data_IF_690604775909
#
_entry.id   IF_690604775909
#
_cell.length_a   1.000
_cell.length_b   1.000
_cell.length_c   1.000
_cell.angle_alpha   90.00
_cell.angle_beta   90.00
_cell.angle_gamma   90.00
#
_symmetry.space_group_name_H-M   'P 1'
#
loop_
_entity.id
_entity.type
_entity.pdbx_description
1 polymer ?
#
# COMPACT_ATOMS: atom_id res chain seq x y z
N UNK A 1 15.69 26.37 -10.98
CA UNK A 1 14.33 25.90 -11.39
C UNK A 1 13.88 25.39 -9.78
N UNK A 2 13.42 25.60 -9.01
CA UNK A 2 12.80 25.02 -7.89
C UNK A 2 11.47 24.45 -8.21
N UNK A 3 11.47 23.40 -7.80
CA UNK A 3 10.03 22.25 -7.72
C UNK A 3 9.63 21.94 -6.59
N UNK A 4 8.20 21.93 -6.15
CA UNK A 4 8.11 21.79 -4.61
C UNK A 4 6.83 21.01 -4.55
N UNK A 5 6.96 20.33 -2.90
CA UNK A 5 6.28 19.36 -2.84
C UNK A 5 5.85 20.02 -1.53
N UNK A 6 4.73 20.89 -1.21
CA UNK A 6 3.39 21.42 -0.04
C UNK A 6 2.74 20.55 0.85
N UNK A 7 3.04 20.98 1.78
CA UNK A 7 1.79 20.34 2.51
C UNK A 7 0.29 20.86 2.67
N UNK A 8 -0.26 20.34 2.94
CA UNK A 8 -1.95 20.18 2.25
C UNK A 8 -2.45 20.84 1.57
N UNK A 9 -1.37 20.25 0.12
CA UNK A 9 -2.16 20.56 -0.98
C UNK A 9 -3.64 19.79 -1.22
N UNK A 10 -4.65 20.88 -1.46
CA UNK A 10 -6.05 20.14 -1.87
C UNK A 10 -6.04 19.46 -3.19
N UNK A 11 -6.54 18.34 -3.09
CA UNK A 11 -7.25 17.51 -4.14
C UNK A 11 -8.08 18.57 -5.07
N UNK A 12 -8.12 18.19 -6.53
CA UNK A 12 -8.89 19.04 -7.36
C UNK A 12 -9.69 18.47 -8.06
N UNK A 13 -10.57 18.85 -8.74
CA UNK A 13 -11.38 17.86 -9.54
C UNK A 13 -12.10 16.44 -9.03
N UNK A 14 -12.30 16.78 -7.51
CA UNK A 14 -13.19 15.25 -6.79
C UNK A 14 -14.12 15.09 -7.29
N UNK A 15 -14.76 15.76 -7.94
CA UNK A 15 -16.49 15.29 -8.73
C UNK A 15 -16.00 15.04 -10.20
N UNK A 16 -15.00 15.06 -10.88
CA UNK A 16 -14.53 14.82 -12.27
C UNK A 16 -13.86 16.00 -12.71
N UNK A 17 -12.91 15.78 -14.02
CA UNK A 17 -12.12 17.12 -14.45
C UNK A 17 -13.43 17.67 -15.50
N UNK A 18 -13.44 18.86 -15.17
CA UNK A 18 -14.82 19.52 -15.82
C UNK A 18 -14.28 19.56 -17.35
N UNK A 19 -15.51 19.81 -18.32
CA UNK A 19 -15.51 18.95 -19.75
C UNK A 19 -15.03 20.40 -20.62
N UNK A 20 -14.76 22.20 -19.84
CA UNK A 20 -13.83 22.76 -20.32
C UNK A 20 -12.57 22.96 -19.61
N UNK A 21 -12.00 22.30 -18.89
CA UNK A 21 -10.52 21.86 -18.83
C UNK A 21 -9.61 21.46 -20.02
N UNK A 22 -8.53 22.51 -20.30
CA UNK A 22 -7.84 22.30 -21.59
C UNK A 22 -6.32 21.82 -20.81
N UNK A 23 -6.33 21.35 -20.21
CA UNK A 23 -4.67 21.08 -19.23
C UNK A 23 -4.07 22.78 -18.79
N UNK A 24 -4.99 23.48 -18.88
CA UNK A 24 -4.99 24.58 -18.10
C UNK A 24 -3.90 24.82 -16.98
N UNK A 25 -3.08 25.85 -16.88
CA UNK A 25 -2.21 26.54 -15.33
C UNK A 25 -3.29 26.74 -14.63
N UNK A 26 -3.40 26.57 -12.94
CA UNK A 26 -3.90 27.75 -12.11
C UNK A 26 -3.20 28.83 -11.96
N UNK A 27 -3.99 29.30 -11.10
CA UNK A 27 -3.16 30.73 -10.72
C UNK A 27 -2.60 30.63 -9.83
N UNK A 28 -0.91 31.66 -9.79
CA UNK A 28 -0.10 31.27 -9.01
C UNK A 28 -0.38 31.23 -7.32
N UNK A 29 0.12 30.66 -6.56
CA UNK A 29 -0.26 30.40 -4.75
C UNK A 29 1.62 30.18 -4.00
N UNK A 30 2.19 31.84 -4.21
CA UNK A 30 3.20 31.45 -3.68
C UNK A 30 3.14 31.33 -2.17
N UNK A 31 2.54 31.77 -1.20
CA UNK A 31 2.15 31.50 -0.25
C UNK A 31 1.97 30.40 0.30
N UNK A 32 1.71 29.25 -0.52
CA UNK A 32 1.82 27.68 -0.16
C UNK A 32 3.25 27.14 -0.24
N UNK A 33 3.52 28.08 -1.16
CA UNK A 33 5.36 26.89 -0.88
C UNK A 33 6.49 28.36 -0.41
N UNK A 34 5.93 29.11 0.45
CA UNK A 34 6.65 30.07 1.31
C UNK A 34 8.02 29.46 2.03
N UNK A 35 7.91 28.22 2.66
CA UNK A 35 8.32 27.61 3.52
C UNK A 35 9.68 27.01 2.52
N UNK A 36 9.39 26.42 1.88
CA UNK A 36 10.27 25.77 1.03
C UNK A 36 11.13 26.68 -0.09
N UNK A 37 10.63 27.80 -0.47
CA UNK A 37 11.10 29.27 -0.77
C UNK A 37 12.53 30.01 0.24
N UNK A 38 11.97 29.68 0.99
CA UNK A 38 13.10 30.25 2.45
C UNK A 38 13.93 29.33 2.82
N UNK A 39 13.68 28.01 2.74
CA UNK A 39 14.66 27.16 2.85
C UNK A 39 15.53 26.94 1.69
N UNK A 40 14.88 27.25 0.05
CA UNK A 40 15.73 26.99 -0.91
C UNK A 40 17.03 28.73 -0.90
N UNK A 41 16.30 30.05 -0.09
CA UNK A 41 17.28 30.78 0.14
C UNK A 41 18.48 30.54 0.76
N UNK A 42 17.81 30.41 1.82
CA UNK A 42 19.02 29.71 3.05
C UNK A 42 20.11 28.91 2.61
N UNK A 43 19.63 27.57 1.29
CA UNK A 43 20.91 27.04 1.31
C UNK A 43 21.97 27.73 -0.40
N UNK A 44 20.88 28.54 -0.79
CA UNK A 44 21.52 28.93 -1.93
C UNK A 44 21.31 30.48 -1.85
N UNK A 45 21.99 30.96 -1.46
CA UNK A 45 21.53 32.38 -0.83
C UNK A 45 21.52 33.53 -2.60
N UNK A 46 22.07 33.18 -3.34
CA UNK A 46 22.44 33.93 -4.74
C UNK A 46 20.84 33.52 -5.55
N UNK A 47 19.47 32.81 -4.49
CA UNK A 47 18.45 32.93 -5.23
C UNK A 47 17.64 34.23 -4.86
N UNK A 48 17.99 34.62 -3.73
CA UNK A 48 17.10 35.65 -3.16
C UNK A 48 17.19 36.98 -3.87
N UNK A 49 18.54 36.96 -4.57
CA UNK A 49 18.56 37.84 -5.62
C UNK A 49 18.21 37.67 -7.49
N UNK A 50 18.30 37.08 -7.41
CA UNK A 50 17.58 36.05 -8.31
C UNK A 50 16.14 36.80 -9.37
N UNK A 51 15.30 37.25 -8.23
CA UNK A 51 14.31 36.70 -8.72
C UNK A 51 13.52 35.68 -9.55
N UNK A 52 11.88 35.90 -9.64
CA UNK A 52 11.31 34.63 -10.09
C UNK A 52 11.04 34.96 -11.74
N UNK A 53 11.41 34.06 -12.58
CA UNK A 53 11.66 34.57 -14.10
C UNK A 53 9.99 33.19 -14.68
N UNK A 54 9.51 32.25 -14.45
CA UNK A 54 8.35 32.08 -14.66
C UNK A 54 7.91 31.33 -13.79
N UNK A 55 6.83 30.49 -13.32
CA UNK A 55 5.83 30.25 -12.39
C UNK A 55 4.86 28.78 -12.96
N UNK A 56 4.45 28.52 -12.39
CA UNK A 56 3.77 27.07 -12.70
C UNK A 56 2.89 26.86 -11.83
N UNK A 57 1.59 26.12 -11.58
CA UNK A 57 0.94 25.59 -10.52
C UNK A 57 0.06 24.97 -11.37
N UNK A 58 -0.23 24.01 -11.17
CA UNK A 58 -1.35 22.91 -11.89
C UNK A 58 -1.78 21.65 -11.38
N UNK A 59 -2.31 21.04 -11.62
CA UNK A 59 -2.61 19.48 -10.62
C UNK A 59 -2.12 18.33 -11.22
N UNK A 60 -1.53 17.48 -10.46
CA UNK A 60 -0.73 16.69 -10.69
C UNK A 60 -1.81 15.76 -10.45
N UNK A 61 -1.41 13.99 -10.99
CA UNK A 61 -2.20 12.99 -10.83
C UNK A 61 -1.55 12.28 -9.69
N UNK A 62 -2.23 11.63 -8.72
CA UNK A 62 -1.91 11.11 -7.65
C UNK A 62 -2.60 9.65 -7.83
N UNK A 63 -2.06 8.67 -7.30
CA UNK A 63 -3.15 7.62 -6.88
C UNK A 63 -3.23 7.61 -5.09
N UNK A 64 -3.64 6.51 -4.78
CA UNK A 64 -4.27 6.77 -3.36
C UNK A 64 -2.57 5.88 -2.41
N UNK A 65 -1.95 5.20 -3.69
CA UNK A 65 -0.37 4.77 -2.68
C UNK A 65 0.70 5.57 -3.41
N UNK A 66 0.68 6.30 -4.22
CA UNK A 66 1.06 6.88 -5.16
C UNK A 66 2.08 5.87 -6.19
N UNK A 67 1.74 4.84 -6.34
CA UNK A 67 2.19 3.91 -7.67
C UNK A 67 1.24 4.15 -8.69
N UNK A 68 1.38 4.11 -9.97
CA UNK A 68 0.58 4.40 -11.22
C UNK A 68 0.31 3.08 -11.63
N UNK A 69 -0.81 3.42 -11.97
CA UNK A 69 -1.83 1.75 -12.45
C UNK A 69 -1.35 1.62 -14.19
N UNK A 70 -0.68 0.30 -14.14
CA UNK A 70 -0.41 -0.36 -15.17
C UNK A 70 -1.00 -1.68 -15.37
N UNK A 71 -1.60 -2.23 -16.66
CA UNK A 71 -1.78 -3.13 -16.66
C UNK A 71 -3.42 -3.71 -17.34
N UNK A 72 -3.94 -4.64 -17.44
CA UNK A 72 -5.73 -4.54 -17.71
C UNK A 72 -6.38 -4.09 -17.28
N UNK A 73 -7.24 -2.93 -17.76
CA UNK A 73 -8.19 -2.24 -16.85
C UNK A 73 -9.48 -3.64 -16.50
N UNK A 74 -9.73 -3.11 -15.14
CA UNK A 74 -10.34 -4.04 -14.55
C UNK A 74 -12.60 -4.24 -15.26
N UNK A 75 -12.35 -5.66 -15.45
CA UNK A 75 -13.55 -5.51 -15.86
C UNK A 75 -13.79 -5.17 -17.58
N UNK A 76 -13.15 -4.47 -17.99
CA UNK A 76 -12.88 -4.53 -19.26
C UNK A 76 -11.85 -5.34 -20.33
N UNK A 77 -12.36 -6.11 -21.33
CA UNK A 77 -11.43 -6.40 -22.65
C UNK A 77 -10.55 -6.02 -23.42
N UNK A 78 -9.35 -5.87 -23.70
CA UNK A 78 -8.72 -5.41 -24.19
C UNK A 78 -8.35 -3.85 -24.09
N UNK A 79 -8.32 -3.70 -23.36
CA UNK A 79 -8.07 -1.85 -22.52
C UNK A 79 -7.26 -2.17 -21.31
N UNK A 80 -5.94 -1.14 -21.63
CA UNK A 80 -4.34 -1.20 -21.23
C UNK A 80 -4.76 -0.11 -20.71
N UNK A 81 -4.11 -0.16 -19.10
CA UNK A 81 -4.06 1.35 -18.18
C UNK A 81 -2.37 1.52 -18.32
N UNK A 82 -2.08 2.70 -18.71
CA UNK A 82 -0.90 3.51 -18.10
C UNK A 82 -0.97 5.01 -17.62
N UNK A 83 -1.89 4.69 -16.52
CA UNK A 83 -1.97 6.05 -15.84
C UNK A 83 -1.65 6.71 -14.30
N UNK A 84 -1.76 7.49 -14.03
CA UNK A 84 -1.60 7.97 -12.47
C UNK A 84 -0.04 8.16 -12.33
N UNK A 85 0.59 8.70 -13.50
CA UNK A 85 2.20 9.17 -12.71
C UNK A 85 2.23 10.05 -12.30
N UNK A 86 2.89 10.01 -10.98
CA UNK A 86 3.21 10.99 -10.21
C UNK A 86 4.58 11.45 -10.88
N UNK A 87 5.43 10.71 -11.20
CA UNK A 87 7.04 10.64 -12.12
C UNK A 87 6.82 10.19 -13.23
N UNK A 88 6.28 10.43 -14.52
CA UNK A 88 6.15 10.52 -15.14
C UNK A 88 7.54 9.53 -16.02
N UNK A 89 8.26 10.59 -16.34
CA UNK A 89 9.19 10.82 -17.33
C UNK A 89 10.21 9.60 -16.86
N UNK A 90 10.18 9.71 -15.32
CA UNK A 90 11.14 9.07 -14.80
C UNK A 90 11.20 7.40 -15.21
N UNK A 91 9.39 6.74 -14.95
CA UNK A 91 8.84 5.38 -14.98
C UNK A 91 8.23 5.01 -16.52
N UNK A 92 8.45 6.28 -17.28
CA UNK A 92 7.98 5.96 -18.92
C UNK A 92 8.12 4.77 -19.60
N UNK A 93 9.75 4.57 -19.07
CA UNK A 93 10.55 3.41 -20.08
C UNK A 93 10.15 2.24 -19.56
N UNK A 94 10.59 1.99 -18.18
CA UNK A 94 10.28 0.87 -17.38
C UNK A 94 8.85 0.43 -17.83
N UNK A 95 7.83 0.99 -17.83
CA UNK A 95 6.11 0.93 -17.39
C UNK A 95 5.73 0.61 -19.61
N UNK A 96 6.17 1.31 -20.30
CA UNK A 96 6.07 1.10 -21.61
C UNK A 96 6.94 -0.65 -21.89
N UNK A 97 8.30 -0.57 -21.50
CA UNK A 97 8.41 -2.36 -21.71
C UNK A 97 7.76 -3.49 -20.97
N UNK A 98 7.63 -2.93 -20.08
CA UNK A 98 7.12 -4.44 -19.58
C UNK A 98 5.18 -4.52 -19.52
N UNK A 99 4.89 -3.42 -20.04
CA UNK A 99 3.46 -3.09 -20.23
C UNK A 99 3.26 -3.75 -21.73
N UNK A 100 4.36 -3.46 -22.34
CA UNK A 100 4.36 -4.06 -23.83
C UNK A 100 4.12 -5.91 -23.58
N UNK A 101 5.17 -6.73 -22.93
CA UNK A 101 5.66 -7.50 -22.57
C UNK A 101 4.05 -8.44 -21.94
N UNK A 102 3.46 -7.87 -21.34
CA UNK A 102 2.33 -7.92 -20.46
C UNK A 102 0.90 -8.43 -21.59
N UNK A 103 1.10 -7.44 -22.69
CA UNK A 103 0.59 -7.94 -23.52
C UNK A 103 0.44 -8.85 -24.93
N UNK A 104 2.07 -8.92 -24.91
CA UNK A 104 2.38 -9.70 -26.02
C UNK A 104 2.33 -11.19 -25.10
N UNK A 105 3.09 -11.44 -23.86
CA UNK A 105 3.54 -12.53 -23.43
C UNK A 105 2.18 -13.33 -22.68
N UNK A 106 1.37 -12.00 -21.92
CA UNK A 106 0.51 -12.57 -21.10
C UNK A 106 1.09 -12.27 -19.53
N UNK A 107 2.29 -11.88 -18.95
CA UNK A 107 2.96 -11.72 -17.96
C UNK A 107 4.42 -11.02 -18.37
N UNK A 108 4.62 -10.05 -17.19
CA UNK A 108 5.84 -9.24 -17.07
C UNK A 108 6.84 -10.54 -16.67
N UNK A 109 8.02 -10.23 -17.02
CA UNK A 109 9.09 -10.86 -16.34
C UNK A 109 9.48 -10.51 -14.90
N UNK A 110 9.11 -8.99 -14.47
CA UNK A 110 8.99 -9.00 -13.47
C UNK A 110 7.93 -9.21 -12.61
N UNK A 111 7.68 -9.05 -11.05
CA UNK A 111 6.43 -8.42 -10.45
C UNK A 111 5.71 -7.13 -10.56
N UNK A 112 4.68 -6.81 -11.40
CA UNK A 112 4.00 -5.79 -11.93
C UNK A 112 2.73 -5.61 -10.66
N UNK A 113 2.64 -6.75 -9.52
CA UNK A 113 1.51 -5.95 -8.82
C UNK A 113 0.79 -5.31 -7.86
N UNK A 114 2.59 -4.56 -7.43
CA UNK A 114 1.86 -3.42 -7.18
C UNK A 114 1.47 -2.36 -7.82
N UNK A 115 1.37 -2.18 -9.50
CA UNK A 115 1.33 -1.46 -10.16
C UNK A 115 -0.30 -1.89 -10.85
N UNK A 116 -0.76 -3.51 -10.80
CA UNK A 116 -1.89 -3.56 -10.79
C UNK A 116 -2.93 -2.67 -10.49
N UNK A 117 -3.82 -2.58 -11.20
CA UNK A 117 -4.98 -1.67 -11.31
C UNK A 117 -6.19 -2.24 -10.62
N UNK A 118 -6.03 -4.06 -10.22
CA UNK A 118 -6.97 -4.18 -9.57
C UNK A 118 -6.61 -4.65 -8.12
N UNK A 119 -5.38 -4.17 -7.90
CA UNK A 119 -4.99 -3.46 -5.90
C UNK A 119 -6.45 -2.83 -5.72
N UNK A 120 -6.63 -2.48 -6.23
CA UNK A 120 -7.99 -1.06 -6.00
C UNK A 120 -9.34 -2.25 -5.99
N UNK A 121 -9.77 -2.21 -4.38
CA UNK A 121 -11.10 -2.56 -4.70
C UNK A 121 -11.99 -1.99 -4.70
N UNK A 122 -13.26 -1.98 -5.54
CA UNK A 122 -14.19 -1.19 -5.72
C UNK A 122 -15.39 -0.76 -4.26
N UNK A 123 -15.46 -2.27 -3.97
CA UNK A 123 -16.28 -1.91 -2.67
C UNK A 123 -15.81 -0.76 -1.36
N UNK A 124 -14.60 -0.27 -1.31
CA UNK A 124 -13.93 0.85 -0.56
C UNK A 124 -13.09 1.84 -1.34
N UNK A 125 -13.02 1.67 -2.74
CA UNK A 125 -12.55 3.43 -3.80
C UNK A 125 -14.02 3.87 -3.23
N UNK A 126 -13.88 4.50 -2.87
CA UNK A 126 -14.48 6.09 -3.18
C UNK A 126 -13.78 7.16 -3.74
N UNK A 127 -14.75 8.65 -3.87
CA UNK A 127 -14.18 9.58 -4.28
C UNK A 127 -13.26 10.22 -3.16
N UNK A 128 -13.84 9.97 -2.40
CA UNK A 128 -13.61 10.76 -0.47
C UNK A 128 -12.34 10.23 -0.24
N UNK A 129 -12.49 8.92 -0.74
CA UNK A 129 -11.05 7.90 -0.10
C UNK A 129 -9.95 8.29 -0.67
N UNK A 130 -10.02 8.43 -2.39
CA UNK A 130 -9.08 8.59 -3.22
C UNK A 130 -8.71 9.89 -3.06
N UNK A 131 -9.52 11.01 -3.24
CA UNK A 131 -8.89 12.38 -2.55
C UNK A 131 -8.12 12.49 -1.53
N UNK A 132 -8.56 11.72 -0.32
CA UNK A 132 -8.14 12.08 1.19
C UNK A 132 -6.49 11.27 0.92
N UNK A 133 -6.62 10.25 0.41
CA UNK A 133 -5.35 9.52 0.34
C UNK A 133 -4.25 9.76 -0.71
N UNK A 134 -4.77 10.42 -1.68
CA UNK A 134 -4.06 11.24 -2.68
C UNK A 134 -3.39 12.26 -1.99
N UNK A 135 -4.02 13.53 -1.12
CA UNK A 135 -3.47 14.34 -0.57
C UNK A 135 -2.35 13.59 0.56
N UNK A 136 -2.78 12.96 1.21
CA UNK A 136 -1.78 11.98 1.70
C UNK A 136 -0.67 11.84 1.52
N UNK A 137 -0.44 11.03 0.11
CA UNK A 137 0.25 10.33 -0.35
C UNK A 137 1.31 11.80 -1.12
N UNK A 138 0.82 13.06 -1.73
CA UNK A 138 1.30 13.80 -2.07
C UNK A 138 2.29 14.75 -1.04
N UNK A 139 1.51 14.87 0.45
CA UNK A 139 2.18 15.59 1.39
C UNK A 139 3.58 14.88 1.84
N UNK A 140 3.17 13.26 1.50
CA UNK A 140 4.40 12.64 2.00
C UNK A 140 5.91 12.02 1.39
N UNK A 141 5.59 12.38 -0.23
CA UNK A 141 6.42 12.22 -1.37
C UNK A 141 8.05 12.57 -1.07
N UNK A 142 8.31 13.62 -0.43
CA UNK A 142 9.39 14.22 0.19
C UNK A 142 10.06 14.24 1.42
N UNK A 143 8.92 13.53 2.19
CA UNK A 143 9.30 13.46 3.69
C UNK A 143 9.95 12.43 4.08
N UNK A 144 11.36 12.26 4.63
CA UNK A 144 11.84 11.09 5.51
C UNK A 144 10.88 9.96 6.44
N UNK A 145 10.71 8.87 5.97
CA UNK A 145 9.76 8.31 6.48
C UNK A 145 10.48 7.28 7.59
N UNK A 146 10.31 7.19 8.81
CA UNK A 146 10.74 6.63 9.79
C UNK A 146 10.02 4.85 9.20
N UNK A 147 11.24 4.20 9.81
CA UNK A 147 10.31 2.35 10.12
C UNK A 147 9.07 1.91 10.28
N UNK A 148 8.17 1.32 9.82
CA UNK A 148 6.70 1.29 10.74
C UNK A 148 6.07 2.30 10.68
N UNK A 149 6.09 3.54 9.80
CA UNK A 149 4.86 4.50 9.75
C UNK A 149 3.48 4.19 9.00
N UNK A 150 2.78 4.49 9.90
CA UNK A 150 1.29 4.35 9.35
C UNK A 150 1.03 5.35 9.06
N UNK A 151 0.29 5.51 7.75
CA UNK A 151 -0.52 6.46 7.27
C UNK A 151 -1.92 6.53 7.52
N UNK A 152 -2.35 7.47 8.48
CA UNK A 152 -3.35 7.61 9.12
C UNK A 152 -4.96 8.13 7.97
N UNK A 153 -4.81 8.35 6.74
CA UNK A 153 -5.81 9.51 5.98
C UNK A 153 -6.83 8.04 5.90
N UNK A 154 -8.00 7.82 5.77
CA UNK A 154 -9.06 7.16 5.81
C UNK A 154 -9.02 5.74 6.61
N UNK A 155 -8.86 5.86 8.13
CA UNK A 155 -8.20 4.81 8.68
C UNK A 155 -9.60 4.87 10.14
N UNK A 156 -10.05 3.85 10.16
CA UNK A 156 -10.36 2.59 10.00
C UNK A 156 -10.73 2.24 8.64
N UNK A 157 -10.15 1.55 7.96
CA UNK A 157 -10.80 0.92 6.55
C UNK A 157 -11.80 -0.12 7.12
N UNK A 158 -11.09 -1.45 7.39
CA UNK A 158 -11.39 -2.60 7.44
C UNK A 158 -11.17 -3.30 8.93
N UNK A 159 -11.71 -3.88 10.00
CA UNK A 159 -11.49 -4.52 11.22
C UNK A 159 -12.00 -5.49 11.63
N UNK A 160 -11.22 -6.08 11.89
CA UNK A 160 -11.41 -7.55 12.79
C UNK A 160 -12.90 -7.65 13.54
N UNK A 161 -13.30 -8.42 13.21
CA UNK A 161 -14.93 -8.79 14.60
C UNK A 161 -14.24 -8.40 16.26
N UNK A 162 -12.43 -8.83 16.55
CA UNK A 162 -12.24 -8.18 18.05
C UNK A 162 -11.80 -7.07 17.88
N UNK A 163 -11.65 -6.23 16.82
CA UNK A 163 -10.84 -4.35 16.65
C UNK A 163 -10.87 -3.66 18.47
N UNK A 164 -12.85 -3.58 18.58
CA UNK A 164 -12.79 -3.03 19.49
C UNK A 164 -12.31 -3.48 20.94
N UNK A 165 -12.44 -4.70 21.09
CA UNK A 165 -11.72 -5.22 22.21
C UNK A 165 -10.06 -5.24 22.40
N UNK A 166 -9.47 -5.49 20.65
CA UNK A 166 -8.09 -4.69 21.01
C UNK A 166 -7.59 -3.72 21.40
N UNK A 167 -8.24 -2.87 20.72
CA UNK A 167 -8.44 -1.35 21.42
C UNK A 167 -8.63 -0.96 22.59
N UNK A 168 -9.38 -1.19 23.08
CA UNK A 168 -9.54 -0.99 24.41
C UNK A 168 -9.00 -2.18 25.57
N UNK A 169 -7.89 -2.63 24.88
CA UNK A 169 -6.42 -3.05 25.47
C UNK A 169 -5.18 -2.55 25.23
N UNK A 170 -5.41 -1.15 24.72
CA UNK A 170 -4.05 -0.60 24.47
C UNK A 170 -3.52 -1.13 22.75
N UNK A 171 -3.90 -1.97 21.85
CA UNK A 171 -3.62 -2.00 20.73
C UNK A 171 -3.18 -1.24 19.72
N UNK A 172 -1.94 -1.17 19.45
CA UNK A 172 -1.71 -0.24 18.06
C UNK A 172 -2.00 -0.80 16.86
N UNK A 173 -2.06 -0.40 16.14
CA UNK A 173 -2.78 -0.72 14.86
C UNK A 173 -1.84 -0.64 13.78
N UNK A 174 -1.42 -1.09 13.17
CA UNK A 174 -1.02 -1.00 11.44
C UNK A 174 -1.47 -1.48 10.63
N UNK A 175 -1.87 -1.06 9.23
CA UNK A 175 -2.09 -1.19 8.15
C UNK A 175 -1.91 -2.22 6.95
N UNK A 176 -2.61 -3.17 6.88
CA UNK A 176 -2.15 -4.18 6.02
C UNK A 176 -3.52 -4.66 5.07
N UNK A 177 -3.23 -4.35 3.56
CA UNK A 177 -4.08 -4.79 2.73
C UNK A 177 -5.24 -4.64 3.05
N UNK A 178 -5.34 -2.61 3.70
CA UNK A 178 -7.44 -2.10 4.59
C UNK A 178 -7.79 -2.98 5.62
N UNK A 179 -6.75 -3.65 5.96
CA UNK A 179 -7.03 -4.27 7.54
C UNK A 179 -6.40 -3.61 8.36
N UNK A 180 -6.66 -3.00 9.31
CA UNK A 180 -6.46 -2.84 10.85
C UNK A 180 -6.10 -4.13 11.93
N UNK A 181 -4.82 -4.12 11.85
CA UNK A 181 -3.62 -5.40 12.59
C UNK A 181 -3.01 -4.94 13.85
N UNK A 182 -3.47 -5.51 15.11
CA UNK A 182 -2.66 -5.26 16.00
C UNK A 182 -0.98 -5.41 15.89
N UNK A 183 -0.20 -4.55 16.22
CA UNK A 183 1.11 -4.61 15.61
C UNK A 183 2.64 -4.67 16.79
N UNK A 184 1.41 -4.51 18.13
CA UNK A 184 1.66 -4.80 19.33
C UNK A 184 0.43 -4.02 20.69
N UNK A 185 0.68 -4.40 22.09
CA UNK A 185 -0.18 -3.71 22.96
C UNK A 185 0.58 -2.64 23.72
N UNK A 186 0.50 -1.35 23.90
CA UNK A 186 0.93 0.11 24.57
C UNK A 186 -0.12 0.09 25.58
N UNK A 187 0.29 1.53 26.11
CA UNK A 187 -0.48 1.86 27.07
C UNK A 187 -1.80 2.52 26.28
N UNK A 188 -2.94 2.72 26.98
CA UNK A 188 -4.29 2.89 25.97
C UNK A 188 -3.96 4.42 26.16
N UNK A 189 -3.61 5.29 26.44
CA UNK A 189 -3.51 6.63 25.60
C UNK A 189 -3.09 6.61 24.57
N UNK A 190 -2.25 5.57 24.54
CA UNK A 190 -1.43 6.09 22.86
C UNK A 190 -2.58 5.07 21.84
N UNK A 191 -3.50 4.42 21.85
CA UNK A 191 -4.45 3.55 20.97
C UNK A 191 -4.60 4.10 19.71
N UNK A 192 -4.88 6.07 19.78
CA UNK A 192 -5.53 6.48 18.55
C UNK A 192 -4.11 7.68 18.02
N UNK A 193 -3.19 7.28 18.85
CA UNK A 193 -1.50 8.27 18.09
C UNK A 193 -1.30 7.66 17.27
N UNK A 194 -1.16 8.33 15.96
CA UNK A 194 -0.29 7.54 14.97
C UNK A 194 0.48 8.96 14.48
N UNK A 195 0.89 9.89 15.29
CA UNK A 195 1.54 11.44 15.50
C UNK A 195 2.66 10.38 16.54
N UNK A 196 3.48 9.65 16.13
CA UNK A 196 4.37 8.99 17.33
C UNK A 196 5.67 9.94 17.43
N UNK A 197 6.17 10.24 18.36
CA UNK A 197 7.17 10.58 19.55
C UNK A 197 8.29 9.55 19.92
N UNK A 198 7.74 8.22 19.22
CA UNK A 198 8.06 6.60 19.02
C UNK A 198 8.56 6.49 18.02
N UNK A 199 8.65 6.99 16.93
CA UNK A 199 9.26 6.80 15.76
C UNK A 199 10.72 7.10 15.71
N UNK A 200 11.55 6.58 15.21
CA UNK A 200 13.18 6.18 15.14
C UNK A 200 13.67 4.85 14.18
N UNK A 201 14.53 5.35 13.61
CA UNK A 201 15.71 4.19 12.91
C UNK A 201 16.16 3.47 13.50
N UNK A 202 16.30 3.63 14.91
CA UNK A 202 16.48 2.36 16.20
C UNK A 202 15.29 1.43 16.56
N UNK A 203 15.37 1.19 17.96
CA UNK A 203 14.21 0.54 18.24
C UNK A 203 13.11 1.62 18.82
N UNK A 204 12.60 2.14 18.45
CA UNK A 204 11.68 2.91 18.94
C UNK A 204 10.30 2.31 20.06
N UNK A 205 8.66 3.13 20.88
CA UNK A 205 8.78 2.87 21.67
C UNK A 205 7.60 1.20 21.62
N UNK A 206 7.88 0.64 20.75
CA UNK A 206 7.31 -0.37 20.52
C UNK A 206 8.01 -1.78 21.00
N UNK A 207 9.08 -1.86 21.00
CA UNK A 207 10.44 -2.28 20.84
C UNK A 207 9.87 -3.05 22.58
N UNK A 208 10.12 -2.47 23.44
CA UNK A 208 10.07 -3.21 24.83
C UNK A 208 8.18 -4.31 25.02
N UNK A 209 7.45 -3.54 24.47
CA UNK A 209 6.23 -3.91 24.77
C UNK A 209 6.10 -5.25 23.86
N UNK A 210 6.14 -5.38 22.33
CA UNK A 210 6.93 -6.52 21.86
C UNK A 210 7.52 -7.93 22.48
N UNK A 211 8.48 -7.50 23.55
CA UNK A 211 9.89 -8.32 23.79
C UNK A 211 8.82 -8.61 24.92
N UNK A 212 8.12 -8.16 26.09
CA UNK A 212 6.90 -8.88 26.75
C UNK A 212 5.94 -9.26 26.09
N UNK A 213 5.35 -9.26 25.02
CA UNK A 213 4.41 -10.53 24.46
C UNK A 213 5.11 -11.27 24.13
N UNK A 214 6.44 -11.33 23.50
CA UNK A 214 7.13 -12.78 23.29
C UNK A 214 7.26 -13.18 24.22
N UNK A 215 7.88 -13.02 25.48
CA UNK A 215 7.88 -13.25 26.13
C UNK A 215 6.98 -14.11 26.75
N UNK A 216 5.81 -13.42 26.94
CA UNK A 216 4.73 -14.27 27.56
C UNK A 216 4.07 -15.12 26.32
N UNK A 217 4.18 -15.43 25.27
CA UNK A 217 3.91 -15.88 24.62
C UNK A 217 4.86 -17.38 24.52
N UNK A 218 5.67 -17.68 25.12
CA UNK A 218 7.29 -18.30 25.16
C UNK A 218 6.54 -18.92 26.71
N UNK A 219 6.37 -18.52 27.60
CA UNK A 219 6.26 -19.02 29.21
C UNK A 219 4.57 -19.10 29.42
N UNK A 220 3.78 -18.52 28.49
CA UNK A 220 2.75 -19.03 28.85
C UNK A 220 1.64 -19.32 27.74
N UNK A 221 0.43 -18.46 27.30
CA UNK A 221 -0.56 -18.53 26.14
C UNK A 221 -0.57 -17.42 25.51
N UNK A 222 -0.53 -17.69 23.49
CA UNK A 222 -0.74 -16.10 23.49
C UNK A 222 -2.36 -16.58 22.13
N UNK A 223 -2.64 -15.92 21.81
CA UNK A 223 -4.36 -15.22 21.43
C UNK A 223 -3.88 -14.15 20.10
N UNK A 224 -2.99 -14.36 18.98
CA UNK A 224 -2.57 -13.68 17.74
C UNK A 224 -3.67 -13.58 16.96
N UNK A 225 -4.16 -12.52 16.43
CA UNK A 225 -4.82 -12.04 15.37
C UNK A 225 -4.78 -12.28 13.72
N UNK A 226 -5.19 -13.05 13.25
CA UNK A 226 -4.99 -13.96 11.64
C UNK A 226 -5.95 -13.31 11.24
N UNK A 227 -6.60 -12.37 11.24
CA UNK A 227 -7.96 -11.98 10.31
C UNK A 227 -7.24 -11.64 8.89
N UNK A 228 -6.32 -10.72 8.58
CA UNK A 228 -5.56 -9.76 7.86
C UNK A 228 -5.44 -10.82 6.59
N UNK A 229 -5.41 -12.13 7.28
CA UNK A 229 -4.67 -12.83 6.08
C UNK A 229 -5.77 -12.97 5.06
N UNK A 230 -5.58 -13.82 3.73
CA UNK A 230 -6.53 -14.48 2.93
C UNK A 230 -7.11 -15.92 3.35
N UNK A 231 -8.14 -16.17 3.05
CA UNK A 231 -8.60 -17.20 3.61
C UNK A 231 -8.86 -18.08 2.33
N UNK A 232 -8.47 -19.16 1.97
CA UNK A 232 -9.31 -19.71 0.51
C UNK A 232 -9.84 -21.84 0.80
N UNK A 233 -10.74 -21.93 0.06
CA UNK A 233 -11.19 -23.11 0.75
C UNK A 233 -11.35 -23.58 -1.08
N UNK A 234 -10.10 -24.82 -1.28
CA UNK A 234 -10.05 -25.70 -2.67
C UNK A 234 -11.29 -27.30 -2.11
N UNK A 235 -11.81 -27.36 -3.13
CA UNK A 235 -12.49 -28.89 -2.87
C UNK A 235 -13.01 -29.52 -3.95
N UNK A 236 -13.09 -30.63 -4.40
CA UNK A 236 -13.64 -30.99 -5.11
C UNK A 236 -12.69 -31.63 -5.95
N UNK A 237 -13.17 -33.12 -7.25
CA UNK A 237 -13.07 -33.89 -7.28
C UNK A 237 -11.00 -33.78 -7.87
N UNK A 238 -11.23 -32.67 -8.34
CA UNK A 238 -9.92 -32.06 -8.83
C UNK A 238 -8.65 -31.07 -8.09
N UNK A 239 -9.39 -31.24 -6.94
CA UNK A 239 -8.55 -30.25 -5.42
C UNK A 239 -7.22 -30.30 -5.68
N UNK A 240 -7.14 -31.91 -5.74
CA UNK A 240 -5.63 -32.86 -4.85
C UNK A 240 -4.63 -32.61 -6.00
N UNK A 241 -5.50 -33.09 -7.01
CA UNK A 241 -4.34 -32.87 -8.55
C UNK A 241 -3.82 -31.01 -8.50
N UNK A 242 -4.91 -29.98 -8.98
CA UNK A 242 -4.48 -29.07 -8.90
C UNK A 242 -3.65 -28.29 -8.29
N UNK A 243 -3.48 -28.56 -6.90
CA UNK A 243 -2.58 -28.46 -5.43
C UNK A 243 -1.30 -28.66 -5.59
N UNK A 244 -0.85 -29.82 -6.19
CA UNK A 244 -0.08 -30.35 -6.21
C UNK A 244 0.52 -30.10 -7.52
N UNK A 245 -0.41 -29.98 -8.27
CA UNK A 245 0.57 -28.73 -9.59
C UNK A 245 0.80 -27.52 -9.38
N UNK A 246 0.20 -26.44 -8.55
CA UNK A 246 0.42 -25.52 -8.11
C UNK A 246 1.02 -24.95 -7.16
N UNK A 247 1.29 -25.99 -6.62
CA UNK A 247 1.92 -25.69 -5.19
C UNK A 247 3.36 -26.16 -5.48
N UNK A 248 4.75 -25.85 -5.10
CA UNK A 248 6.06 -26.59 -5.38
C UNK A 248 6.38 -27.62 -4.11
N UNK A 249 5.81 -27.57 -2.89
CA UNK A 249 5.45 -28.28 -2.05
C UNK A 249 4.73 -29.56 -2.00
N UNK A 250 5.14 -30.80 -1.19
CA UNK A 250 4.53 -31.81 -1.09
C UNK A 250 3.27 -31.35 -0.03
N UNK A 251 1.95 -31.66 -1.07
CA UNK A 251 0.77 -31.84 -0.26
C UNK A 251 0.78 -32.46 1.32
N UNK A 252 0.30 -31.85 2.51
CA UNK A 252 0.32 -32.31 3.29
C UNK A 252 -0.65 -33.58 3.54
N UNK A 253 -0.53 -34.51 4.75
CA UNK A 253 -1.44 -36.00 4.81
C UNK A 253 -2.81 -35.14 5.67
N UNK A 254 -3.44 -36.13 5.22
CA UNK A 254 -4.85 -35.47 5.40
C UNK A 254 -4.91 -35.26 7.39
N UNK A 255 -5.40 -33.94 8.01
CA UNK A 255 -5.21 -33.51 9.21
C UNK A 255 -4.11 -32.63 9.74
N UNK A 256 -3.02 -32.45 8.57
CA UNK A 256 -1.72 -32.20 9.03
C UNK A 256 -1.57 -30.84 7.94
N UNK A 257 -0.77 -29.86 8.26
CA UNK A 257 -0.64 -28.79 7.53
C UNK A 257 0.89 -28.79 7.31
N UNK A 258 1.03 -28.14 6.23
CA UNK A 258 2.70 -28.00 5.41
C UNK A 258 2.45 -26.14 5.13
N UNK A 259 3.90 -25.39 4.89
CA UNK A 259 4.16 -24.66 4.75
C UNK A 259 4.62 -24.54 3.10
N UNK A 260 4.08 -23.75 2.00
CA UNK A 260 4.27 -24.22 0.63
C UNK A 260 4.05 -22.88 0.17
N UNK A 261 4.58 -22.87 -1.28
CA UNK A 261 4.58 -21.56 -2.06
C UNK A 261 4.19 -21.83 -3.71
N UNK A 262 3.60 -20.55 -4.30
CA UNK A 262 3.28 -21.06 -6.20
C UNK A 262 4.31 -20.05 -6.81
N UNK A 263 4.95 -20.86 -7.28
CA UNK A 263 5.86 -20.49 -8.21
C UNK A 263 5.57 -19.08 -9.56
N UNK A 264 6.47 -18.45 -10.58
CA UNK A 264 6.20 -17.90 -11.46
C UNK A 264 6.61 -19.28 -12.48
N UNK A 265 6.73 -19.32 -13.82
CA UNK A 265 7.25 -19.29 -14.82
C UNK A 265 8.67 -19.56 -15.19
N UNK A 266 9.34 -18.41 -14.02
CA UNK A 266 10.54 -18.29 -13.89
C UNK A 266 11.52 -18.81 -12.98
N UNK A 267 10.39 -19.34 -11.74
CA UNK A 267 10.52 -20.22 -10.40
C UNK A 267 10.95 -19.11 -9.44
N UNK A 268 10.60 -18.04 -9.59
CA UNK A 268 10.30 -16.90 -8.49
C UNK A 268 9.01 -16.84 -7.97
N UNK A 269 9.48 -16.93 -6.41
CA UNK A 269 8.21 -16.56 -5.48
C UNK A 269 7.09 -15.71 -6.07
N UNK A 270 5.78 -16.23 -5.89
CA UNK A 270 4.62 -15.45 -5.94
C UNK A 270 3.29 -15.44 -4.82
N UNK A 271 3.84 -16.33 -4.24
CA UNK A 271 3.17 -16.27 -2.76
C UNK A 271 3.58 -17.25 -1.91
N UNK A 272 3.62 -17.09 -0.46
CA UNK A 272 3.38 -17.99 0.28
C UNK A 272 2.03 -18.40 0.70
N UNK A 273 2.12 -19.89 1.20
CA UNK A 273 0.25 -20.63 1.51
C UNK A 273 0.84 -21.76 2.47
N UNK A 274 0.00 -21.35 3.83
CA UNK A 274 0.02 -22.39 5.00
C UNK A 274 -1.31 -23.31 3.83
N UNK A 275 -1.03 -24.75 4.03
CA UNK A 275 -1.99 -25.39 3.07
C UNK A 275 -2.46 -26.44 4.61
N UNK A 276 -3.68 -26.80 4.89
CA UNK A 276 -4.52 -27.45 5.67
C UNK A 276 -5.00 -28.36 4.62
N UNK A 277 -5.00 -29.63 4.46
CA UNK A 277 -5.85 -31.01 4.43
C UNK A 277 -6.83 -31.24 5.34
N UNK A 278 -8.22 -31.32 5.21
CA UNK A 278 -9.67 -31.30 6.12
C UNK A 278 -9.87 -32.64 5.56
N UNK A 279 -9.42 -33.15 4.27
CA UNK A 279 -9.94 -34.40 3.34
C UNK A 279 -9.03 -34.37 2.20
N UNK A 280 -9.67 -35.68 1.88
CA UNK A 280 -9.22 -36.30 0.54
C UNK A 280 -9.01 -35.11 -0.63
N UNK A 281 -10.41 -34.63 -0.99
CA UNK A 281 -10.29 -33.52 -1.77
C UNK A 281 -10.85 -31.87 -1.32
N UNK A 282 -10.17 -32.00 -0.01
CA UNK A 282 -10.97 -30.64 0.97
C UNK A 282 -9.39 -29.89 1.42
N UNK A 283 -9.20 -29.00 1.05
CA UNK A 283 -7.58 -27.77 1.47
C UNK A 283 -8.48 -26.72 1.71
N UNK A 284 -7.25 -26.11 3.08
CA UNK A 284 -8.06 -24.50 3.65
C UNK A 284 -6.38 -24.27 3.15
N UNK A 285 -6.29 -23.15 2.62
CA UNK A 285 -5.23 -22.37 2.35
C UNK A 285 -5.31 -21.07 3.30
N UNK A 286 -3.74 -20.28 3.46
CA UNK A 286 -3.97 -18.90 4.30
C UNK A 286 -3.12 -18.39 3.75
N UNK A 287 -2.95 -17.24 3.00
CA UNK A 287 -1.97 -16.22 2.62
C UNK A 287 -1.75 -15.01 2.88
N UNK A 288 -0.82 -14.41 3.25
CA UNK A 288 -0.86 -13.31 3.00
C UNK A 288 -1.49 -11.84 2.04
#
# INVERSE_FOLDING_TARGET
ILGVYEKNAPAVFEHGVPDSFRADLFPLALDRIEEQYMAMIHRIPSCEESGLKDDFNGPICYTPDGNPLVGPAPGLHNMWLAEGFSFGITAAGGTGYYLAQMMVEGEAEIDMASLDPKRYSSNWMTTEFAARKNEECYDHVYILHHPDEERPACRPLRTAPAYERQKARGAQFGFVNGWERPNYYGPLDAADNFDHDARSFRRGGWWQHAVDEAKAIREGVGLIDATAFSKHVVKGPGATAFLDWFTCNKLPKIGRINLTYALTAHGTTRTEYTIVRNGENNYYLVSA
#
